data_IF_083538683626
#
_entry.id   IF_083538683626
#
_cell.length_a   1.000
_cell.length_b   1.000
_cell.length_c   1.000
_cell.angle_alpha   90.00
_cell.angle_beta   90.00
_cell.angle_gamma   90.00
#
_symmetry.space_group_name_H-M   'P 1'
#
loop_
_entity.id
_entity.type
_entity.pdbx_description
1 polymer ?
#
# COMPACT_ATOMS: atom_id res chain seq x y z
N UNK A 1 4.75 -9.42 2.05
CA UNK A 1 3.29 -8.72 2.56
C UNK A 1 2.70 -10.23 2.70
N UNK A 2 2.07 -10.69 3.59
CA UNK A 2 0.70 -11.26 4.33
C UNK A 2 -0.41 -10.70 3.68
N UNK A 3 -1.39 -11.13 2.64
CA UNK A 3 -2.35 -10.89 2.31
C UNK A 3 -3.44 -11.15 3.51
N UNK A 4 -3.98 -10.07 4.78
CA UNK A 4 -5.07 -9.69 5.24
C UNK A 4 -6.30 -10.86 5.22
N UNK A 5 -6.25 -11.36 3.86
CA UNK A 5 -7.46 -12.14 3.52
C UNK A 5 -8.20 -13.21 4.69
N UNK A 6 -7.22 -14.18 5.36
CA UNK A 6 -7.04 -14.89 6.53
C UNK A 6 -6.08 -14.42 7.67
N UNK A 7 -6.52 -14.54 8.79
CA UNK A 7 -5.16 -14.05 9.79
C UNK A 7 -5.75 -15.35 10.88
N UNK A 8 -4.98 -16.09 11.48
CA UNK A 8 -5.09 -16.66 12.72
C UNK A 8 -3.94 -16.31 13.62
N UNK A 9 -3.90 -15.79 14.62
CA UNK A 9 -2.82 -15.72 15.70
C UNK A 9 -3.79 -16.26 17.29
N UNK A 10 -2.20 -16.32 18.13
CA UNK A 10 -2.79 -16.67 19.19
C UNK A 10 -3.39 -15.78 19.99
N UNK A 11 -3.95 -16.11 21.04
CA UNK A 11 -4.57 -15.23 22.00
C UNK A 11 -3.47 -14.23 22.80
N UNK A 12 -2.45 -14.96 23.48
CA UNK A 12 -1.30 -14.07 24.19
C UNK A 12 -0.59 -13.00 22.69
N UNK A 13 -0.59 -13.55 21.68
CA UNK A 13 0.12 -12.48 20.65
C UNK A 13 -0.91 -11.38 20.81
N UNK A 14 -1.92 -11.58 20.49
CA UNK A 14 -2.79 -10.55 20.55
C UNK A 14 -3.00 -9.75 21.89
N UNK A 15 -2.90 -10.04 22.66
CA UNK A 15 -2.68 -9.14 23.82
C UNK A 15 -1.76 -8.93 24.15
N UNK A 16 -0.31 -8.87 23.36
CA UNK A 16 0.97 -8.51 24.09
C UNK A 16 1.03 -7.46 22.26
N UNK A 17 1.01 -7.63 21.89
CA UNK A 17 0.94 -6.79 20.73
C UNK A 17 0.04 -5.95 20.14
N UNK A 18 -1.29 -6.31 20.89
CA UNK A 18 -2.55 -5.50 20.41
C UNK A 18 -3.52 -5.72 18.86
N UNK A 19 -4.68 -5.43 19.04
CA UNK A 19 -5.11 -5.98 17.69
C UNK A 19 -4.93 -5.07 16.44
N UNK A 20 -5.63 -5.60 15.33
CA UNK A 20 -5.66 -4.30 14.20
C UNK A 20 -6.26 -2.78 14.42
N UNK A 21 -5.35 -2.37 14.06
CA UNK A 21 -5.56 -0.67 14.69
C UNK A 21 -6.60 -0.15 13.89
N UNK A 22 -7.88 0.16 14.47
CA UNK A 22 -9.10 1.11 13.94
C UNK A 22 -8.89 2.46 13.09
N UNK A 23 -7.72 2.86 13.40
CA UNK A 23 -7.13 4.29 12.22
C UNK A 23 -6.63 4.07 11.62
N UNK A 24 -6.80 2.69 10.73
CA UNK A 24 -6.78 1.90 9.08
C UNK A 24 -8.30 1.78 8.96
N UNK A 25 -8.55 2.65 7.94
CA UNK A 25 -9.78 2.20 7.53
C UNK A 25 -10.02 0.79 6.44
N UNK A 26 -8.79 1.01 5.84
CA UNK A 26 -8.58 -0.01 4.79
C UNK A 26 -6.60 0.04 4.54
N UNK A 27 -6.54 -0.84 4.32
CA UNK A 27 -4.91 -1.34 3.79
C UNK A 27 -4.16 -1.20 4.79
N UNK A 28 -2.97 -1.62 5.07
CA UNK A 28 -2.04 -1.68 5.70
C UNK A 28 -2.29 -1.51 7.10
N UNK A 29 -3.71 -2.38 7.94
CA UNK A 29 -4.07 -2.60 8.82
C UNK A 29 -3.28 -4.01 9.45
N UNK A 30 -3.11 -5.09 8.27
CA UNK A 30 -2.70 -5.84 9.10
C UNK A 30 -1.05 -6.06 8.16
N UNK A 31 -0.52 -5.45 7.54
CA UNK A 31 0.95 -4.91 7.61
C UNK A 31 1.11 -4.51 8.59
N UNK A 32 0.67 -3.33 9.54
CA UNK A 32 1.07 -2.79 11.38
C UNK A 32 0.73 -4.03 12.23
N UNK A 33 -0.03 -4.87 11.78
CA UNK A 33 -0.42 -5.96 12.45
C UNK A 33 0.84 -6.55 12.66
N UNK A 34 1.11 -7.27 11.64
CA UNK A 34 2.52 -8.60 11.38
C UNK A 34 3.48 -7.31 11.72
N UNK A 35 4.02 -5.95 11.52
CA UNK A 35 4.93 -5.43 11.99
C UNK A 35 5.11 -5.35 13.39
N UNK A 36 4.36 -5.19 14.24
CA UNK A 36 4.20 -5.36 16.16
C UNK A 36 4.19 -6.65 16.11
N UNK A 37 4.02 -7.45 15.82
CA UNK A 37 3.59 -9.20 15.76
C UNK A 37 5.35 -9.12 15.90
N UNK A 38 6.30 -9.08 14.55
CA UNK A 38 7.58 -9.54 14.72
C UNK A 38 8.18 -8.46 15.40
N UNK A 39 7.75 -7.40 15.79
CA UNK A 39 9.04 -6.51 16.65
C UNK A 39 9.00 -6.89 18.20
N UNK A 40 7.40 -7.66 18.64
CA UNK A 40 7.45 -8.40 20.20
C UNK A 40 7.97 -9.70 19.57
N UNK A 41 9.39 -9.85 18.61
CA UNK A 41 9.43 -11.25 18.77
C UNK A 41 9.09 -12.72 18.22
N UNK A 42 7.79 -12.49 17.73
CA UNK A 42 7.02 -13.18 17.51
C UNK A 42 7.39 -13.65 16.26
N UNK A 43 7.06 -15.27 15.29
CA UNK A 43 7.48 -15.43 14.52
C UNK A 43 5.43 -15.16 13.70
N UNK A 44 6.16 -15.50 12.15
CA UNK A 44 4.48 -15.68 11.28
C UNK A 44 5.29 -16.26 10.32
N UNK A 45 4.35 -17.31 9.86
CA UNK A 45 4.20 -18.45 9.02
C UNK A 45 2.90 -18.31 8.26
N UNK A 46 3.31 -18.54 7.07
CA UNK A 46 2.50 -18.88 6.16
C UNK A 46 2.24 -20.63 5.65
N UNK A 47 1.18 -21.42 5.94
CA UNK A 47 0.47 -22.35 5.92
C UNK A 47 -0.03 -23.26 4.59
N UNK A 48 0.44 -23.31 3.65
CA UNK A 48 -0.26 -23.24 2.36
C UNK A 48 -0.97 -24.88 2.32
N UNK A 49 -1.04 -25.19 3.37
CA UNK A 49 -2.47 -26.64 3.44
C UNK A 49 -3.53 -25.77 3.89
N UNK A 50 -3.46 -24.64 4.42
CA UNK A 50 -4.87 -23.94 4.53
C UNK A 50 -5.23 -23.49 3.46
N UNK A 51 -6.09 -23.67 2.44
CA UNK A 51 -6.53 -22.92 1.62
C UNK A 51 -8.19 -22.43 1.81
N UNK A 52 -8.13 -21.24 1.04
CA UNK A 52 -9.43 -20.35 1.31
C UNK A 52 -9.72 -19.52 -0.07
N UNK A 53 -11.14 -19.06 -0.39
CA UNK A 53 -11.47 -18.36 -1.68
C UNK A 53 -11.24 -17.39 -0.97
N UNK A 54 -10.70 -16.36 -1.32
CA UNK A 54 -10.61 -14.73 -1.62
C UNK A 54 -11.13 -14.25 -2.93
N UNK A 55 -12.51 -13.51 -2.49
CA UNK A 55 -13.13 -12.83 -3.95
C UNK A 55 -12.56 -11.27 -3.79
N UNK A 56 -11.44 -11.17 -4.60
CA UNK A 56 -10.54 -9.83 -4.23
C UNK A 56 -11.07 -9.28 -5.04
N UNK A 57 -10.81 -7.58 -4.30
CA UNK A 57 -11.16 -6.50 -5.13
C UNK A 57 -12.94 -5.97 -4.78
N UNK A 58 -13.84 -7.18 -4.66
CA UNK A 58 -15.01 -6.91 -4.45
C UNK A 58 -15.29 -5.47 -3.83
N UNK A 59 -14.57 -5.22 -2.74
CA UNK A 59 -14.89 -3.30 -1.55
C UNK A 59 -14.43 -2.65 -2.16
N UNK A 60 -13.44 -2.80 -3.72
CA UNK A 60 -12.95 -1.85 -4.42
C UNK A 60 -13.54 -1.67 -5.55
N UNK A 61 -14.21 -2.18 -6.08
CA UNK A 61 -14.66 -2.34 -7.74
C UNK A 61 -15.27 -1.19 -8.14
N UNK A 62 -15.56 -0.25 -7.34
CA UNK A 62 -16.52 0.98 -7.81
C UNK A 62 -15.83 2.45 -7.43
N UNK A 63 -14.65 2.52 -6.53
CA UNK A 63 -13.97 3.31 -6.11
C UNK A 63 -12.49 3.31 -6.54
N UNK A 64 -12.05 3.17 -7.33
CA UNK A 64 -10.52 3.02 -7.45
C UNK A 64 -9.77 4.43 -7.22
N UNK A 65 -10.33 5.54 -7.34
CA UNK A 65 -9.40 6.64 -6.99
C UNK A 65 -9.48 6.75 -5.36
N UNK A 66 -10.89 6.74 -4.76
CA UNK A 66 -10.69 7.26 -3.29
C UNK A 66 -9.99 6.08 -2.65
N UNK A 67 -10.03 4.64 -2.79
CA UNK A 67 -9.23 3.30 -2.40
C UNK A 67 -7.62 3.71 -2.30
N UNK A 68 -7.59 3.89 -3.30
CA UNK A 68 -5.76 4.46 -3.57
C UNK A 68 -5.29 5.58 -2.87
N UNK A 69 -6.48 6.67 -2.57
CA UNK A 69 -6.29 7.74 -1.56
C UNK A 69 -6.15 7.11 0.14
N UNK A 70 -7.27 6.37 0.32
CA UNK A 70 -7.04 5.80 1.61
C UNK A 70 -6.04 4.36 1.45
N UNK A 71 -5.80 4.07 0.45
CA UNK A 71 -4.37 3.36 0.71
C UNK A 71 -3.27 3.91 0.69
N UNK A 72 -3.17 5.19 0.23
CA UNK A 72 -1.51 6.41 0.16
C UNK A 72 -1.93 6.83 1.95
N UNK A 73 -2.55 7.36 2.59
CA UNK A 73 -3.23 7.69 3.67
C UNK A 73 -2.55 6.32 4.76
N UNK A 74 -3.20 5.81 4.47
CA UNK A 74 -2.53 4.10 5.08
C UNK A 74 -1.37 4.07 5.35
N UNK A 75 -0.57 3.96 4.04
CA UNK A 75 0.92 4.24 4.13
C UNK A 75 1.68 5.51 4.57
N UNK A 76 1.05 6.13 4.75
CA UNK A 76 1.77 7.53 5.23
C UNK A 76 1.53 7.45 6.85
N UNK A 77 0.36 7.04 6.90
CA UNK A 77 0.02 7.03 8.92
C UNK A 77 0.87 5.26 9.18
N UNK A 78 1.33 4.55 8.64
CA UNK A 78 2.08 3.43 8.42
C UNK A 78 3.71 4.05 9.03
N UNK A 79 4.14 4.82 8.06
CA UNK A 79 5.83 5.09 8.03
C UNK A 79 5.69 6.25 9.00
N UNK A 80 4.75 6.78 9.54
CA UNK A 80 4.74 7.65 10.60
C UNK A 80 4.92 7.05 12.09
N UNK A 81 4.02 6.36 12.12
CA UNK A 81 3.53 5.38 13.34
C UNK A 81 5.44 4.72 13.88
N UNK A 82 5.82 3.89 12.56
CA UNK A 82 6.81 3.41 12.69
C UNK A 82 8.78 3.84 12.41
N UNK A 83 7.83 4.68 11.68
CA UNK A 83 9.63 5.63 11.44
C UNK A 83 9.64 6.87 11.55
N UNK A 84 8.64 7.54 11.88
CA UNK A 84 8.50 9.06 12.74
C UNK A 84 8.22 9.72 11.13
N UNK A 85 8.22 11.21 11.62
CA UNK A 85 7.32 12.58 11.05
C UNK A 85 8.81 12.64 9.36
N UNK A 86 10.39 12.47 10.46
CA UNK A 86 11.18 12.54 9.02
C UNK A 86 10.88 11.24 7.70
N UNK A 87 10.76 10.20 7.86
CA UNK A 87 10.65 9.10 6.97
C UNK A 87 9.41 9.57 6.07
N UNK A 88 8.13 10.32 6.22
CA UNK A 88 7.17 10.58 5.53
C UNK A 88 7.58 11.70 4.54
N UNK A 89 8.64 12.46 4.58
CA UNK A 89 9.11 13.36 3.95
C UNK A 89 9.84 12.69 2.83
N UNK A 90 10.79 11.65 3.37
CA UNK A 90 11.75 11.18 2.57
C UNK A 90 11.03 9.98 1.20
N UNK A 91 9.65 9.53 2.16
CA UNK A 91 8.38 8.62 0.97
C UNK A 91 8.31 9.80 -0.03
N UNK A 92 7.39 10.85 0.33
CA UNK A 92 7.00 11.74 -0.33
C UNK A 92 8.11 11.87 -1.39
N UNK A 93 9.28 12.36 -1.09
CA UNK A 93 10.39 12.97 -2.10
C UNK A 93 10.87 11.75 -3.12
N UNK A 94 10.97 10.58 -2.62
CA UNK A 94 10.76 9.20 -3.47
C UNK A 94 9.83 8.94 -4.06
N UNK A 95 8.35 8.76 -3.66
CA UNK A 95 7.31 9.34 -5.03
C UNK A 95 6.90 10.20 -5.83
N UNK A 96 7.76 11.65 -5.38
CA UNK A 96 7.58 12.53 -6.39
C UNK A 96 9.08 12.33 -7.23
N UNK A 97 10.12 11.96 -7.00
CA UNK A 97 11.22 12.08 -8.43
C UNK A 97 10.67 10.56 -9.27
N UNK A 98 10.34 9.37 -8.64
CA UNK A 98 9.57 8.82 -9.57
C UNK A 98 8.59 9.05 -10.21
N UNK A 99 7.67 10.06 -9.90
CA UNK A 99 7.15 10.32 -11.43
C UNK A 99 6.78 11.40 -11.76
N UNK A 100 8.31 11.91 -11.65
CA UNK A 100 8.82 12.94 -12.78
C UNK A 100 10.01 11.74 -13.55
N UNK A 101 10.27 10.78 -13.13
CA UNK A 101 11.09 10.09 -14.06
C UNK A 101 10.35 9.59 -14.84
N UNK A 102 8.88 9.17 -14.53
CA UNK A 102 8.10 8.40 -15.24
C UNK A 102 6.92 9.18 -16.27
N UNK A 103 7.24 10.36 -15.68
CA UNK A 103 7.14 11.66 -16.53
C UNK A 103 7.73 12.22 -17.68
N UNK A 104 9.01 12.05 -17.10
CA UNK A 104 10.28 12.11 -18.39
C UNK A 104 10.92 11.24 -19.56
N UNK A 105 9.77 9.78 -18.89
CA UNK A 105 10.67 8.95 -19.98
C UNK A 105 9.04 8.60 -21.02
N UNK A 106 7.62 8.91 -20.47
CA UNK A 106 6.85 9.17 -21.58
C UNK A 106 6.65 10.22 -22.26
N UNK A 107 7.38 11.68 -21.97
CA UNK A 107 7.80 12.96 -22.80
C UNK A 107 8.99 12.19 -24.34
N UNK A 108 9.65 11.36 -23.50
CA UNK A 108 10.36 10.88 -24.73
C UNK A 108 10.42 9.82 -25.61
N UNK A 109 9.06 8.83 -25.06
CA UNK A 109 8.72 7.99 -26.16
C UNK A 109 8.05 8.75 -27.14
N UNK A 110 7.24 9.94 -26.73
CA UNK A 110 6.09 10.88 -27.44
C UNK A 110 7.22 11.64 -28.34
N UNK A 111 8.25 12.11 -28.53
CA UNK A 111 9.28 12.98 -28.98
C UNK A 111 10.10 11.88 -30.16
N UNK A 112 10.31 10.70 -29.43
CA UNK A 112 10.92 9.58 -30.45
C UNK A 112 10.21 8.73 -32.01
N UNK A 113 9.11 9.25 -31.23
CA UNK A 113 7.75 9.02 -33.52
C UNK A 113 7.68 7.60 -32.95
N UNK A 114 7.60 7.41 -31.45
CA UNK A 114 7.38 5.38 -31.42
C UNK A 114 5.86 5.47 -31.12
N UNK A 115 4.95 5.44 -32.55
CA UNK A 115 3.88 4.53 -32.20
C UNK A 115 3.06 3.17 -31.86
N UNK A 116 4.10 2.58 -30.67
CA UNK A 116 3.54 1.94 -29.70
C UNK A 116 2.84 2.41 -28.75
N UNK A 117 1.25 2.20 -28.89
CA UNK A 117 0.72 2.46 -27.57
C UNK A 117 1.09 0.85 -26.55
N UNK A 118 2.07 2.19 -25.71
CA UNK A 118 2.44 1.39 -24.86
C UNK A 118 1.53 1.14 -23.81
N UNK A 119 0.91 -0.21 -23.99
CA UNK A 119 -0.52 -0.32 -23.39
C UNK A 119 0.10 -0.50 -21.58
N UNK A 120 0.06 0.88 -21.43
CA UNK A 120 0.37 1.23 -19.59
C UNK A 120 -1.14 0.93 -18.98
N UNK A 121 -1.11 -0.12 -18.34
CA UNK A 121 -2.22 -0.79 -17.36
C UNK A 121 -1.50 -0.18 -16.30
N UNK A 122 -0.44 0.45 -16.15
CA UNK A 122 -0.16 1.11 -14.89
C UNK A 122 -0.12 2.36 -14.71
N UNK A 123 -0.63 3.26 -16.18
CA UNK A 123 -0.75 4.95 -15.78
C UNK A 123 -2.23 5.28 -16.44
N UNK A 124 -3.39 3.77 -16.01
CA UNK A 124 -4.46 4.26 -16.13
C UNK A 124 -4.82 4.71 -13.86
N UNK A 125 -4.07 5.39 -13.65
CA UNK A 125 -3.93 6.23 -12.60
C UNK A 125 -3.54 7.48 -12.97
N UNK A 126 -5.38 8.08 -12.97
CA UNK A 126 -5.29 9.87 -13.13
C UNK A 126 -4.52 10.55 -12.62
N UNK A 127 -3.71 11.57 -13.15
CA UNK A 127 -2.59 12.00 -12.86
C UNK A 127 -3.44 12.82 -11.30
N UNK A 128 -4.64 13.50 -10.89
CA UNK A 128 -5.59 13.40 -10.02
C UNK A 128 -5.22 12.58 -8.80
N UNK A 129 -4.63 11.30 -8.71
CA UNK A 129 -4.70 10.24 -7.72
C UNK A 129 -3.36 10.75 -6.92
N UNK A 130 -2.17 10.86 -7.71
CA UNK A 130 -0.76 11.10 -7.21
C UNK A 130 -0.85 12.74 -7.01
N UNK A 131 -1.83 13.53 -7.35
CA UNK A 131 -1.86 15.12 -6.91
C UNK A 131 -2.60 14.72 -4.95
N UNK A 132 -3.68 14.20 -5.35
CA UNK A 132 -4.62 13.98 -3.96
C UNK A 132 -3.62 13.27 -3.08
N UNK A 133 -3.18 12.30 -3.46
CA UNK A 133 -2.16 11.18 -2.51
C UNK A 133 -0.67 12.29 -2.35
N UNK A 134 -0.41 13.42 -2.75
CA UNK A 134 0.43 14.18 -2.26
C UNK A 134 0.35 15.04 -1.37
N UNK A 135 -0.97 15.51 -0.72
CA UNK A 135 -1.55 16.51 -0.49
C UNK A 135 -1.92 16.36 1.09
N UNK A 136 -1.91 14.13 1.56
CA UNK A 136 -2.10 14.02 2.88
C UNK A 136 -0.85 13.81 3.53
#
# INVERSE_FOLDING_TARGET
>A
QLMGACIMARRKTLEETGLLDEQYFMYYEEVDLCYRIKKAGWKIYFTPEAEIIHYAKQSSKQADVDMLVERNKSLYRFFKKHYGRLSVYTLRAILFIGMLVEISRTLVSLTKGAGKRIDIHWLKTDPEIYIRSLFF
#
